data_IF_974556598117
#
_entry.id   IF_974556598117
#
_cell.length_a   1.000
_cell.length_b   1.000
_cell.length_c   1.000
_cell.angle_alpha   90.00
_cell.angle_beta   90.00
_cell.angle_gamma   90.00
#
_symmetry.space_group_name_H-M   'P 1'
#
loop_
_entity.id
_entity.type
_entity.pdbx_description
1 polymer ?
#
# COMPACT_ATOMS: atom_id res chain seq x y z
N UNK A 1 -11.53 -10.68 -0.78
CA UNK A 1 -11.71 -11.34 0.78
C UNK A 1 -13.07 -10.70 0.71
N UNK A 2 -13.71 -11.49 1.59
CA UNK A 2 -15.49 -11.11 1.85
C UNK A 2 -15.75 -12.06 3.22
N UNK A 3 -16.95 -11.54 3.98
CA UNK A 3 -17.29 -12.54 5.09
C UNK A 3 -18.46 -12.36 5.17
N UNK A 4 -19.00 -13.68 5.14
CA UNK A 4 -20.82 -13.93 4.97
C UNK A 4 -21.75 -13.51 6.17
N UNK A 5 -20.90 -13.57 7.35
CA UNK A 5 -21.73 -12.95 8.19
C UNK A 5 -22.12 -11.20 8.11
N UNK A 6 -20.88 -10.74 7.52
CA UNK A 6 -21.03 -9.13 7.60
C UNK A 6 -21.92 -8.86 5.59
N UNK A 7 -21.37 -9.58 5.54
CA UNK A 7 -22.82 -9.88 3.99
C UNK A 7 -24.22 -9.96 4.56
N UNK A 8 -24.73 -10.89 5.37
CA UNK A 8 -25.64 -10.64 5.71
C UNK A 8 -26.25 -9.68 6.60
N UNK A 9 -25.56 -9.23 7.45
CA UNK A 9 -25.75 -7.91 8.39
C UNK A 9 -26.19 -6.68 7.64
N UNK A 10 -25.47 -6.93 6.72
CA UNK A 10 -25.40 -5.73 5.24
C UNK A 10 -26.71 -5.71 4.25
N UNK A 11 -26.92 -6.54 4.10
CA UNK A 11 -28.07 -6.84 2.90
C UNK A 11 -27.60 -6.98 1.59
N UNK A 12 -26.27 -6.85 1.63
CA UNK A 12 -25.19 -6.54 0.26
C UNK A 12 -23.99 -7.22 0.45
N UNK A 13 -23.34 -7.60 -0.76
CA UNK A 13 -21.98 -8.00 -0.77
C UNK A 13 -20.64 -7.15 -0.99
N UNK A 14 -20.34 -7.27 0.29
CA UNK A 14 -18.93 -6.53 0.52
C UNK A 14 -17.88 -7.48 0.52
N UNK A 15 -16.64 -6.58 -0.34
CA UNK A 15 -15.63 -6.92 -0.12
C UNK A 15 -14.76 -6.33 0.34
N UNK A 16 -13.11 -7.02 0.48
CA UNK A 16 -12.60 -6.27 1.41
C UNK A 16 -11.27 -6.78 0.68
N UNK A 17 -10.21 -5.03 0.46
CA UNK A 17 -9.62 -4.92 -0.03
C UNK A 17 -7.96 -5.08 0.95
N UNK A 18 -7.60 -6.01 1.46
CA UNK A 18 -6.88 -6.04 2.35
C UNK A 18 -5.33 -5.79 2.14
N UNK A 19 -5.06 -4.67 1.94
CA UNK A 19 -3.90 -3.99 1.59
C UNK A 19 -2.61 -3.92 2.61
N UNK A 20 -3.37 -4.27 4.43
CA UNK A 20 -2.66 -4.66 5.25
C UNK A 20 -1.80 -5.99 5.23
N UNK A 21 -1.80 -7.11 4.18
CA UNK A 21 -1.25 -8.13 3.81
C UNK A 21 -0.65 -7.66 2.44
N UNK A 22 -0.40 -6.32 2.01
CA UNK A 22 0.87 -6.01 1.08
C UNK A 22 2.38 -6.12 1.57
N UNK A 23 3.31 -6.11 0.59
CA UNK A 23 4.85 -6.02 1.27
C UNK A 23 4.55 -4.72 2.47
N UNK A 24 5.22 -5.08 3.74
CA UNK A 24 5.40 -4.63 4.81
C UNK A 24 4.15 -3.80 5.42
N UNK A 25 3.14 -4.66 5.22
CA UNK A 25 1.93 -4.62 5.91
C UNK A 25 0.64 -3.66 5.45
N UNK A 26 1.18 -2.71 4.78
CA UNK A 26 0.44 -1.64 4.03
C UNK A 26 0.68 -1.61 2.65
N UNK A 27 -0.62 -0.24 2.10
CA UNK A 27 -0.37 0.12 0.70
C UNK A 27 1.05 0.78 0.28
N UNK A 28 1.51 1.29 1.09
CA UNK A 28 2.31 2.19 1.03
C UNK A 28 3.61 1.73 0.21
N UNK A 29 4.08 0.43 0.41
CA UNK A 29 4.88 -0.33 -0.91
C UNK A 29 4.49 0.32 -2.04
N UNK A 30 3.55 0.39 -2.52
CA UNK A 30 3.36 0.52 -4.40
C UNK A 30 3.64 1.84 -4.36
N UNK A 31 3.20 2.73 -3.74
CA UNK A 31 3.58 4.37 -4.16
C UNK A 31 5.11 4.79 -3.62
N UNK A 32 5.86 4.07 -2.61
CA UNK A 32 7.17 4.10 -2.71
C UNK A 32 7.71 3.66 -3.82
N UNK A 33 7.35 2.20 -4.35
CA UNK A 33 8.27 1.75 -5.58
C UNK A 33 7.96 2.37 -6.63
N UNK A 34 6.97 2.87 -6.87
CA UNK A 34 6.29 3.51 -8.30
C UNK A 34 7.45 5.24 -8.18
N UNK A 35 7.50 5.83 -7.14
CA UNK A 35 7.69 6.94 -7.03
C UNK A 35 9.62 6.40 -7.17
N UNK A 36 9.89 5.93 -6.92
CA UNK A 36 11.08 5.42 -7.21
C UNK A 36 11.96 4.69 -8.47
N UNK A 37 10.79 4.21 -9.01
CA UNK A 37 10.82 4.10 -9.96
C UNK A 37 11.05 5.10 -11.19
N UNK A 38 10.19 6.04 -10.64
CA UNK A 38 10.03 7.03 -11.71
C UNK A 38 11.28 7.77 -11.91
N UNK A 39 12.48 7.80 -10.91
CA UNK A 39 13.81 8.97 -10.78
C UNK A 39 14.42 8.86 -12.15
N UNK A 40 14.70 9.44 -12.49
CA UNK A 40 16.47 9.72 -13.33
C UNK A 40 17.19 9.11 -13.06
N UNK A 41 18.62 8.71 -13.73
CA UNK A 41 19.60 7.95 -13.26
C UNK A 41 20.29 8.72 -12.58
N UNK A 42 20.47 10.30 -12.67
CA UNK A 42 21.70 10.98 -11.75
C UNK A 42 20.65 11.32 -10.41
N UNK A 43 19.51 11.72 -10.32
CA UNK A 43 18.27 11.26 -9.00
C UNK A 43 18.52 10.03 -8.56
N UNK A 44 18.53 8.72 -8.93
CA UNK A 44 18.38 7.51 -8.32
C UNK A 44 19.92 7.21 -7.37
N UNK A 45 21.24 7.91 -8.46
CA UNK A 45 22.30 7.92 -7.90
C UNK A 45 22.59 9.00 -6.58
N UNK A 46 21.56 9.98 -6.45
CA UNK A 46 21.81 10.80 -5.24
C UNK A 46 21.41 10.07 -4.02
N UNK A 47 21.19 8.99 -4.35
CA UNK A 47 20.06 8.06 -3.08
C UNK A 47 18.33 8.72 -3.02
N UNK A 48 17.83 8.29 -1.94
CA UNK A 48 16.26 9.01 -2.22
C UNK A 48 16.19 8.94 0.11
N UNK A 49 15.35 10.04 0.36
CA UNK A 49 15.30 10.45 1.43
C UNK A 49 13.63 10.24 1.54
N UNK A 50 12.95 10.25 3.14
CA UNK A 50 11.76 10.36 3.44
C UNK A 50 11.73 10.67 4.85
N UNK A 51 10.62 11.04 5.48
CA UNK A 51 10.01 10.97 6.49
C UNK A 51 8.87 10.44 6.65
N UNK A 52 8.41 9.50 7.67
CA UNK A 52 7.18 8.95 7.81
C UNK A 52 6.79 8.65 9.45
N UNK A 53 5.60 8.10 9.89
CA UNK A 53 4.50 8.16 10.86
C UNK A 53 5.11 6.10 11.18
N UNK A 54 5.43 5.50 9.88
CA UNK A 54 5.75 3.76 10.09
C UNK A 54 5.92 3.29 9.02
N UNK A 55 4.55 2.90 8.18
CA UNK A 55 4.50 2.20 6.87
C UNK A 55 4.88 2.55 6.12
N UNK A 56 5.73 3.91 5.62
CA UNK A 56 6.71 3.93 4.33
C UNK A 56 8.23 3.83 5.21
N UNK A 57 8.17 4.26 6.48
CA UNK A 57 9.70 4.77 6.86
C UNK A 57 10.90 3.69 6.54
#
# INVERSE_FOLDING_TARGET
MSSRLINAEAGCDIHFKCENLQKVGAFKARGAHNAVLCLDEAQRARGVATHSSGNHA
#
